data_IF_886223916937
#
_entry.id   IF_886223916937
#
_cell.length_a   1.000
_cell.length_b   1.000
_cell.length_c   1.000
_cell.angle_alpha   90.00
_cell.angle_beta   90.00
_cell.angle_gamma   90.00
#
_symmetry.space_group_name_H-M   'P 1'
#
loop_
_entity.id
_entity.type
_entity.pdbx_description
1 polymer ?
#
# COMPACT_ATOMS: atom_id res chain seq x y z
N UNK A 1 -30.85 9.91 5.89
CA UNK A 1 -30.68 9.70 7.07
C UNK A 1 -28.85 8.93 7.33
N UNK A 2 -27.97 10.06 6.78
CA UNK A 2 -26.56 9.80 6.82
C UNK A 2 -26.03 9.62 8.21
N UNK A 3 -26.11 8.34 8.33
CA UNK A 3 -25.49 7.76 9.54
C UNK A 3 -23.55 7.96 9.43
N UNK A 4 -23.32 8.57 10.46
CA UNK A 4 -21.94 8.84 9.98
C UNK A 4 -21.05 7.35 9.87
N UNK A 5 -20.40 7.40 9.05
CA UNK A 5 -19.23 6.32 8.40
C UNK A 5 -18.78 5.53 10.38
N UNK A 6 -19.22 4.60 10.33
CA UNK A 6 -18.31 3.95 11.68
C UNK A 6 -17.43 2.88 10.96
N UNK A 7 -15.93 3.58 11.55
CA UNK A 7 -14.65 2.96 10.48
C UNK A 7 -14.47 1.46 11.67
N UNK A 8 -15.37 1.33 13.20
CA UNK A 8 -14.52 0.53 13.78
C UNK A 8 -15.09 -0.87 13.79
N UNK A 9 -15.90 -1.13 12.74
CA UNK A 9 -16.89 -2.28 12.41
C UNK A 9 -17.18 -2.26 10.73
N UNK A 10 -15.92 -1.76 9.80
CA UNK A 10 -15.96 -2.17 8.20
C UNK A 10 -15.67 -4.13 8.12
N UNK A 11 -16.97 -4.38 8.18
CA UNK A 11 -16.39 -5.83 7.54
C UNK A 11 -15.96 -6.43 6.01
N UNK A 12 -14.30 -6.90 6.23
CA UNK A 12 -13.98 -7.59 5.62
C UNK A 12 -13.52 -9.10 5.73
N UNK A 13 -13.34 -9.80 4.11
CA UNK A 13 -13.42 -10.62 4.10
C UNK A 13 -12.18 -11.65 4.76
N UNK A 14 -12.39 -12.24 5.36
CA UNK A 14 -10.96 -13.27 6.00
C UNK A 14 -10.18 -13.33 4.97
N UNK A 15 -10.36 -13.25 3.74
CA UNK A 15 -9.03 -13.58 2.74
C UNK A 15 -8.08 -13.44 2.80
N UNK A 16 -6.73 -13.71 2.20
CA UNK A 16 -5.72 -12.90 2.85
C UNK A 16 -5.00 -13.52 1.53
N UNK A 17 -4.94 -11.35 0.75
CA UNK A 17 -4.34 -11.37 -0.14
C UNK A 17 -3.29 -10.16 0.05
N UNK A 18 -2.25 -10.29 0.39
CA UNK A 18 -0.98 -8.87 0.75
C UNK A 18 -1.20 -8.11 0.16
N UNK A 19 -1.09 -6.83 1.24
CA UNK A 19 -0.80 -5.69 -0.15
C UNK A 19 0.19 -4.61 0.88
N UNK A 20 0.86 -4.59 0.24
CA UNK A 20 2.20 -3.21 0.44
C UNK A 20 1.51 -1.88 0.60
N UNK A 21 1.44 -1.27 1.62
CA UNK A 21 0.91 0.45 1.90
C UNK A 21 2.11 1.64 1.86
N UNK A 22 1.88 2.35 1.11
CA UNK A 22 2.56 3.77 0.81
C UNK A 22 3.47 3.74 2.25
N UNK A 23 2.85 3.36 3.56
CA UNK A 23 3.61 3.92 4.63
C UNK A 23 4.30 2.32 4.80
N UNK A 24 5.04 1.58 4.09
CA UNK A 24 5.85 0.34 4.35
C UNK A 24 5.15 -0.40 4.78
N UNK A 25 3.62 -0.27 5.24
CA UNK A 25 3.31 -1.68 6.47
C UNK A 25 2.28 -2.98 5.51
N UNK A 26 2.46 -3.66 5.70
CA UNK A 26 1.72 -4.95 4.98
C UNK A 26 0.46 -5.26 5.53
N UNK A 27 -0.25 -4.84 4.49
CA UNK A 27 -2.17 -5.16 4.83
C UNK A 27 -2.17 -6.60 4.25
N UNK A 28 -3.50 -7.44 5.62
CA UNK A 28 -3.92 -8.24 4.81
C UNK A 28 -4.49 -8.98 3.93
N UNK A 29 -5.08 -7.57 3.21
CA UNK A 29 -5.91 -7.31 2.14
C UNK A 29 -6.50 -5.81 2.37
N UNK A 30 -6.71 -5.55 0.63
CA UNK A 30 -7.25 -3.92 0.30
C UNK A 30 -8.11 -3.88 1.32
N UNK A 31 -9.07 -4.24 1.44
CA UNK A 31 -10.41 -3.64 2.51
C UNK A 31 -9.45 -3.51 3.98
N UNK A 32 -9.33 -4.18 4.35
CA UNK A 32 -8.23 -3.52 6.01
C UNK A 32 -7.22 -2.42 5.55
N UNK A 33 -6.80 -2.40 4.56
CA UNK A 33 -6.12 -1.60 4.05
C UNK A 33 -7.02 -0.22 4.19
N UNK A 34 -8.50 0.12 3.91
CA UNK A 34 -9.07 0.52 3.20
C UNK A 34 -9.79 1.28 4.82
N UNK A 35 -10.49 -0.24 5.59
CA UNK A 35 -10.57 0.62 6.93
C UNK A 35 -9.57 0.87 7.53
N UNK A 36 -8.36 0.99 7.88
CA UNK A 36 -7.80 2.15 8.61
C UNK A 36 -7.42 3.12 7.70
N UNK A 37 -7.62 3.07 6.50
CA UNK A 37 -7.98 4.48 5.78
C UNK A 37 -8.91 5.18 6.75
N UNK A 38 -10.22 4.42 6.99
CA UNK A 38 -11.56 5.34 7.29
C UNK A 38 -10.96 6.01 8.37
N UNK A 39 -10.17 5.40 9.11
CA UNK A 39 -9.77 6.03 10.59
C UNK A 39 -8.85 7.31 10.20
N UNK A 40 -8.38 7.62 9.32
CA UNK A 40 -7.18 8.34 8.80
C UNK A 40 -7.98 9.91 7.96
N UNK A 41 -7.50 10.83 8.24
CA UNK A 41 -8.14 12.06 7.28
C UNK A 41 -8.16 12.28 6.08
N UNK A 42 -8.81 13.27 5.48
CA UNK A 42 -8.86 13.19 4.04
C UNK A 42 -6.72 13.30 3.10
N UNK A 43 -6.36 14.20 4.10
CA UNK A 43 -4.60 14.22 3.53
C UNK A 43 -4.04 13.45 3.98
N UNK A 44 -4.01 12.07 4.84
CA UNK A 44 -3.50 11.25 5.38
C UNK A 44 -3.64 9.93 5.13
N UNK A 45 -4.25 9.67 3.28
CA UNK A 45 -4.98 8.01 3.48
C UNK A 45 -3.52 7.42 3.12
N UNK A 46 -3.62 6.42 3.09
CA UNK A 46 -2.53 4.72 2.91
C UNK A 46 -2.93 4.98 1.03
N UNK A 47 -2.25 4.80 0.30
CA UNK A 47 -2.25 4.07 -0.54
C UNK A 47 -1.92 2.97 -1.10
N UNK A 48 -2.30 1.82 -1.90
CA UNK A 48 -1.25 0.59 -1.86
C UNK A 48 -0.35 0.82 -2.90
N UNK A 49 0.85 0.53 -2.82
CA UNK A 49 2.10 0.50 -3.33
C UNK A 49 1.98 -0.59 -4.50
N UNK A 50 2.21 -1.62 -4.01
CA UNK A 50 2.24 -3.07 -4.86
C UNK A 50 1.70 -3.84 -4.03
N UNK A 51 1.02 -4.81 -4.75
CA UNK A 51 0.65 -6.41 -4.28
C UNK A 51 1.73 -7.17 -3.83
N UNK A 52 1.30 -8.11 -2.09
CA UNK A 52 2.44 -8.91 -1.91
C UNK A 52 2.58 -8.48 -0.68
N UNK A 53 3.44 -8.73 0.49
CA UNK A 53 4.32 -7.95 1.82
C UNK A 53 5.31 -6.87 1.05
N UNK A 54 5.08 -6.11 1.55
CA UNK A 54 6.45 -4.58 1.58
C UNK A 54 7.75 -5.26 1.39
N UNK A 55 8.20 -6.35 2.67
CA UNK A 55 9.55 -6.90 2.85
C UNK A 55 9.59 -7.77 1.58
N UNK A 56 8.73 -8.23 0.42
CA UNK A 56 8.73 -8.54 -0.92
C UNK A 56 9.29 -8.44 -1.91
N UNK A 57 10.44 -6.90 -1.49
CA UNK A 57 11.40 -6.31 -2.14
C UNK A 57 12.68 -7.34 -2.50
N UNK A 58 12.34 -8.47 -3.61
CA UNK A 58 13.77 -9.28 -3.34
C UNK A 58 14.44 -8.78 -4.77
N UNK A 59 14.70 -7.38 -4.67
CA UNK A 59 15.58 -6.73 -5.20
C UNK A 59 15.98 -5.54 -4.41
N UNK A 60 16.31 -5.58 -3.05
CA UNK A 60 17.28 -4.84 -2.13
C UNK A 60 19.03 -4.78 -2.64
N UNK A 61 19.33 -4.98 -4.17
CA UNK A 61 20.69 -5.23 -4.11
C UNK A 61 20.76 -3.36 -4.30
N UNK A 62 21.16 -3.07 -3.05
CA UNK A 62 22.14 -1.93 -2.88
C UNK A 62 23.08 -1.74 -4.07
N UNK A 63 23.06 -1.10 -4.97
CA UNK A 63 24.08 -0.53 -5.65
C UNK A 63 24.10 1.36 -6.39
N UNK A 64 24.53 1.78 -5.09
CA UNK A 64 24.88 3.25 -5.52
C UNK A 64 24.96 3.81 -6.64
N UNK A 65 23.58 4.26 -7.08
CA UNK A 65 24.20 5.72 -7.55
C UNK A 65 23.29 7.19 -7.19
N UNK A 66 23.45 7.79 -6.67
CA UNK A 66 24.22 9.41 -6.32
C UNK A 66 23.42 9.81 -7.54
N UNK A 67 22.10 10.49 -7.28
CA UNK A 67 21.71 11.67 -7.28
C UNK A 67 20.04 12.24 -7.02
N UNK A 68 19.58 12.20 -5.76
CA UNK A 68 18.36 13.66 -5.74
C UNK A 68 17.54 13.45 -6.42
N UNK A 69 16.09 13.14 -5.80
CA UNK A 69 15.02 13.44 -6.45
C UNK A 69 14.28 11.65 -7.08
N UNK A 70 13.09 11.66 -5.99
CA UNK A 70 12.22 10.35 -6.20
C UNK A 70 12.66 8.94 -6.71
N UNK A 71 13.11 8.33 -5.98
CA UNK A 71 13.37 6.82 -5.68
C UNK A 71 12.53 6.26 -5.11
N UNK A 72 10.83 6.02 -5.97
CA UNK A 72 9.80 5.25 -5.89
C UNK A 72 9.58 4.26 -6.98
N UNK A 73 10.05 3.00 -6.57
CA UNK A 73 10.35 1.84 -7.77
C UNK A 73 10.05 2.52 -9.12
N UNK A 74 10.41 2.66 -9.83
CA UNK A 74 10.76 2.85 -10.99
C UNK A 74 10.18 2.26 -11.74
N UNK A 75 8.52 2.61 -12.52
CA UNK A 75 8.29 2.38 -13.79
C UNK A 75 7.72 0.88 -14.11
N UNK A 76 7.08 0.02 -13.91
CA UNK A 76 6.47 -1.14 -15.06
C UNK A 76 6.64 -0.69 -16.51
N UNK A 77 7.52 -0.57 -17.46
CA UNK A 77 7.72 -0.71 -18.83
C UNK A 77 7.87 -2.34 -19.15
N UNK A 78 7.04 -2.91 -18.91
CA UNK A 78 6.94 -4.45 -19.19
C UNK A 78 6.40 -3.98 -20.83
N UNK A 79 7.82 -3.45 -21.89
CA UNK A 79 7.10 -3.62 -23.48
C UNK A 79 8.54 -3.06 -23.96
N UNK A 80 9.43 -3.86 -24.13
CA UNK A 80 11.08 -3.99 -24.57
C UNK A 80 11.58 -5.53 -24.92
N UNK A 81 10.90 -6.06 -25.60
CA UNK A 81 11.26 -7.30 -26.67
C UNK A 81 12.39 -6.71 -27.70
#
# INVERSE_FOLDING_TARGET
TTTPLNCDNIPCALIFEPVCGSDGETYSNACVLGAENCKRGPDDKIFIEHSGFCSSCASKTMSTVRNIFFMYCVHLTASDI
#
